data_IF_531749079067
#
_entry.id   IF_531749079067
#
_cell.length_a   1.000
_cell.length_b   1.000
_cell.length_c   1.000
_cell.angle_alpha   90.00
_cell.angle_beta   90.00
_cell.angle_gamma   90.00
#
_symmetry.space_group_name_H-M   'P 1'
#
loop_
_entity.id
_entity.type
_entity.pdbx_description
1 polymer ?
#
# COMPACT_ATOMS: atom_id res chain seq x y z
N UNK A 1 15.40 4.46 6.52
CA UNK A 1 15.05 3.67 4.68
C UNK A 1 15.42 2.14 4.61
N UNK A 2 16.55 1.69 5.36
CA UNK A 2 17.26 0.34 5.55
C UNK A 2 15.73 -0.54 5.66
N UNK A 3 15.27 -0.12 7.31
CA UNK A 3 14.58 -0.95 7.95
C UNK A 3 13.09 -0.85 6.96
N UNK A 4 12.67 -0.21 6.42
CA UNK A 4 11.69 -0.13 5.39
C UNK A 4 11.59 -1.01 3.96
N UNK A 5 12.62 -1.19 3.78
CA UNK A 5 13.44 -1.94 2.09
C UNK A 5 13.41 -3.47 2.86
N UNK A 6 13.75 -3.51 4.24
CA UNK A 6 13.64 -4.93 4.50
C UNK A 6 12.22 -5.52 5.32
N UNK A 7 11.29 -4.22 5.45
CA UNK A 7 9.95 -5.08 6.18
C UNK A 7 9.04 -4.82 4.15
N UNK A 8 9.50 -4.29 3.67
CA UNK A 8 8.89 -4.36 2.14
C UNK A 8 9.60 -5.45 1.25
N UNK A 9 10.41 -6.52 1.60
CA UNK A 9 10.97 -7.66 1.08
C UNK A 9 10.35 -8.42 1.43
N UNK A 10 10.16 -8.60 3.09
CA UNK A 10 9.76 -9.40 4.18
C UNK A 10 7.82 -9.69 2.94
N UNK A 11 7.14 -8.24 3.40
CA UNK A 11 5.89 -8.63 2.73
C UNK A 11 5.78 -8.57 0.94
N UNK A 12 6.72 -8.98 0.34
CA UNK A 12 6.87 -9.12 -1.15
C UNK A 12 6.74 -10.58 -0.86
N UNK A 13 8.03 -11.29 -0.67
CA UNK A 13 7.65 -12.56 -0.14
C UNK A 13 6.26 -13.19 0.24
N UNK A 14 5.57 -12.42 1.53
CA UNK A 14 4.27 -13.15 1.86
C UNK A 14 3.29 -13.16 0.98
N UNK A 15 3.38 -12.17 0.43
CA UNK A 15 2.00 -11.71 -0.84
C UNK A 15 1.67 -13.66 -1.44
N UNK A 16 2.42 -14.44 -1.86
CA UNK A 16 2.35 -15.61 -2.40
C UNK A 16 1.38 -16.24 -1.27
N UNK A 17 2.10 -16.37 -0.57
CA UNK A 17 0.66 -16.96 0.34
C UNK A 17 -0.34 -16.84 0.48
N UNK A 18 -0.80 -15.82 0.29
CA UNK A 18 -2.53 -15.27 0.34
C UNK A 18 -2.91 -15.19 -1.13
N UNK A 19 -2.00 -14.58 -2.19
CA UNK A 19 -2.21 -14.88 -3.53
C UNK A 19 -1.15 -15.52 -4.35
N UNK A 20 -1.26 -16.47 -4.61
CA UNK A 20 0.21 -17.46 -5.43
C UNK A 20 0.25 -16.58 -6.80
N UNK A 21 -1.42 -16.33 -7.41
CA UNK A 21 -0.86 -15.83 -7.97
C UNK A 21 -0.35 -13.74 -8.42
N UNK A 22 -0.49 -13.63 -7.38
CA UNK A 22 -0.03 -12.15 -7.20
C UNK A 22 1.05 -11.49 -7.81
N UNK A 23 0.99 -10.54 -8.92
CA UNK A 23 2.19 -10.12 -9.87
C UNK A 23 3.28 -9.46 -8.99
N UNK A 24 4.47 -9.38 -9.08
CA UNK A 24 5.77 -9.04 -8.40
C UNK A 24 5.69 -7.54 -8.09
N UNK A 25 6.20 -6.92 -7.12
CA UNK A 25 6.60 -5.78 -7.00
C UNK A 25 7.16 -4.99 -7.98
N UNK A 26 6.94 -3.25 -8.14
CA UNK A 26 7.87 -3.15 -9.45
C UNK A 26 9.67 -3.13 -9.12
N UNK A 27 10.27 -3.75 -10.53
CA UNK A 27 11.25 -3.41 -9.92
C UNK A 27 12.26 -2.65 -9.55
N UNK A 28 13.10 -3.44 -8.38
CA UNK A 28 13.86 -2.08 -8.02
C UNK A 28 14.67 -1.28 -8.97
N UNK A 29 15.15 -1.66 -10.17
CA UNK A 29 15.89 -0.46 -10.68
C UNK A 29 14.34 0.17 -11.78
N UNK A 30 12.90 0.15 -11.32
CA UNK A 30 12.38 1.12 -11.92
C UNK A 30 12.25 2.19 -11.72
N UNK A 31 11.06 3.02 -12.45
CA UNK A 31 10.57 4.48 -12.22
C UNK A 31 10.24 4.67 -10.90
N UNK A 32 10.68 5.28 -10.44
CA UNK A 32 10.01 5.56 -8.92
C UNK A 32 8.66 5.80 -9.15
N UNK A 33 8.30 5.60 -8.07
CA UNK A 33 6.45 5.87 -7.90
C UNK A 33 6.08 6.95 -7.07
N UNK A 34 4.95 7.57 -7.60
CA UNK A 34 4.63 9.13 -7.33
C UNK A 34 3.42 8.72 -6.14
N UNK A 35 4.09 9.55 -4.93
CA UNK A 35 2.99 9.47 -3.76
C UNK A 35 2.81 11.21 -3.60
N UNK A 36 1.57 11.66 -4.29
CA UNK A 36 1.33 13.33 -4.02
C UNK A 36 3.04 13.91 -4.67
N UNK A 37 3.38 14.95 -3.83
CA UNK A 37 4.77 16.12 -4.60
C UNK A 37 6.24 14.45 -4.25
N UNK A 38 5.66 13.62 -3.29
CA UNK A 38 7.02 12.61 -3.09
C UNK A 38 7.02 11.55 -4.03
N UNK A 39 8.57 11.01 -4.09
CA UNK A 39 8.55 10.13 -4.96
C UNK A 39 9.16 8.47 -4.49
N UNK A 40 8.64 7.77 -4.26
CA UNK A 40 9.01 6.50 -3.33
C UNK A 40 9.85 5.71 -4.10
N UNK A 41 10.96 5.16 -3.66
CA UNK A 41 11.63 4.11 -4.26
C UNK A 41 10.89 2.59 -4.66
N UNK A 42 11.03 2.32 -5.49
CA UNK A 42 10.89 1.39 -6.29
C UNK A 42 10.33 -0.19 -4.77
N UNK A 43 11.82 -0.30 -4.32
CA UNK A 43 12.19 -1.10 -3.65
C UNK A 43 11.05 -0.82 -1.91
N UNK A 44 10.35 0.63 -2.22
CA UNK A 44 9.73 0.92 -0.92
C UNK A 44 7.81 0.20 -1.15
N UNK A 45 7.91 -0.43 -2.35
CA UNK A 45 6.62 -0.87 -2.63
C UNK A 45 6.86 -2.78 -2.88
N UNK A 46 5.74 -3.32 -2.30
CA UNK A 46 5.90 -4.61 -1.74
C UNK A 46 4.65 -5.25 -2.60
N UNK A 47 3.53 -4.35 -3.31
CA UNK A 47 2.64 -5.20 -4.06
C UNK A 47 2.30 -4.64 -5.20
N UNK A 48 1.45 -4.63 -5.78
CA UNK A 48 1.02 -4.55 -6.92
C UNK A 48 -0.25 -5.53 -7.28
N UNK A 49 -1.14 -4.79 -7.70
CA UNK A 49 -2.41 -5.29 -8.19
C UNK A 49 -2.61 -6.29 -9.48
N UNK A 50 -3.05 -6.95 -10.25
CA UNK A 50 -3.30 -8.16 -10.87
C UNK A 50 -3.96 -6.50 -12.31
N UNK A 51 -4.74 -5.60 -11.97
CA UNK A 51 -4.65 -4.86 -13.13
C UNK A 51 -3.66 -3.71 -12.79
N UNK A 52 -2.89 -3.58 -12.18
CA UNK A 52 -1.57 -2.71 -11.83
C UNK A 52 -2.26 -1.39 -11.68
N UNK A 53 -3.43 -1.09 -11.49
CA UNK A 53 -4.10 0.50 -10.65
C UNK A 53 -3.56 0.61 -9.20
N UNK A 54 -3.30 -0.76 -8.10
CA UNK A 54 -2.70 -0.40 -7.22
C UNK A 54 -1.78 -0.62 -6.94
N UNK A 55 -0.90 -0.49 -5.85
CA UNK A 55 0.38 -0.61 -4.95
C UNK A 55 -0.07 -0.70 -3.50
N UNK A 56 0.97 -1.31 -3.14
CA UNK A 56 0.96 -0.99 -1.15
C UNK A 56 2.55 -0.68 -1.14
N UNK A 57 2.85 0.17 -0.12
CA UNK A 57 3.96 0.62 0.44
C UNK A 57 3.73 0.61 2.14
N UNK A 58 5.61 0.00 2.35
CA UNK A 58 5.79 0.65 3.43
C UNK A 58 5.47 2.35 4.23
N UNK A 59 5.53 2.60 5.42
CA UNK A 59 4.88 4.06 6.03
C UNK A 59 6.76 4.62 6.41
N UNK A 60 6.48 5.69 5.83
CA UNK A 60 7.93 6.21 6.34
C UNK A 60 7.75 6.66 8.13
N UNK A 61 7.13 6.94 8.58
CA UNK A 61 6.27 7.43 9.71
C UNK A 61 5.14 6.14 10.39
N UNK A 62 5.57 4.90 10.42
CA UNK A 62 4.45 4.24 11.00
C UNK A 62 3.87 4.16 11.86
N UNK A 63 2.70 4.45 12.25
CA UNK A 63 1.69 4.28 14.08
C UNK A 63 2.46 3.35 15.34
N UNK A 64 2.56 2.16 14.28
CA UNK A 64 2.57 1.07 14.75
C UNK A 64 3.58 0.06 14.14
N UNK A 65 4.16 -0.98 14.55
CA UNK A 65 4.60 -1.87 13.61
C UNK A 65 3.68 -2.74 12.37
N UNK A 66 4.15 -2.64 11.44
CA UNK A 66 2.95 -2.95 9.95
C UNK A 66 2.17 -2.52 9.69
N UNK A 67 2.53 -0.84 10.05
CA UNK A 67 1.50 0.36 9.28
C UNK A 67 1.99 0.14 7.68
N UNK A 68 1.41 -0.20 7.14
CA UNK A 68 1.65 -0.17 5.69
C UNK A 68 0.31 0.91 5.12
N UNK A 69 0.59 1.55 3.35
CA UNK A 69 0.11 2.30 3.13
C UNK A 69 -0.41 1.60 1.63
N UNK A 70 -1.62 1.32 1.34
CA UNK A 70 -2.42 0.93 0.08
C UNK A 70 -2.56 1.94 -0.76
N UNK A 71 -1.77 2.59 -2.07
CA UNK A 71 -2.30 3.80 -3.27
C UNK A 71 -2.83 3.48 -4.34
N UNK A 72 -3.57 4.09 -5.09
CA UNK A 72 -3.46 4.06 -6.46
C UNK A 72 -2.42 4.40 -7.51
N UNK A 73 -2.30 3.62 -8.43
CA UNK A 73 -0.61 3.78 -9.32
C UNK A 73 -1.34 5.68 -9.39
N UNK A 74 -2.41 5.72 -10.16
CA UNK A 74 -2.40 7.52 -10.66
C UNK A 74 -3.13 8.16 -8.97
N UNK A 75 -1.81 9.13 -9.27
CA UNK A 75 -1.81 10.03 -7.82
C UNK A 75 -3.45 11.09 -8.13
N UNK A 76 -3.88 10.79 -7.26
CA UNK A 76 -5.27 11.59 -6.71
C UNK A 76 -5.76 11.72 -5.52
N UNK A 77 -5.83 13.17 -5.31
CA UNK A 77 -6.33 13.37 -3.71
C UNK A 77 -7.17 12.63 -3.06
N UNK A 78 -8.01 12.53 -3.50
CA UNK A 78 -9.43 12.35 -2.74
C UNK A 78 -9.83 10.57 -3.53
N UNK A 79 -10.53 10.18 -2.73
CA UNK A 79 -11.45 9.25 -3.01
C UNK A 79 -12.80 9.48 -4.21
N UNK A 80 -13.15 10.35 -4.19
CA UNK A 80 -13.57 10.92 -5.34
C UNK A 80 -13.27 11.09 -6.74
N UNK A 81 -12.31 11.42 -6.89
CA UNK A 81 -11.27 11.50 -8.11
C UNK A 81 -10.89 10.03 -8.33
N UNK A 82 -11.35 8.93 -7.90
CA UNK A 82 -11.24 7.85 -8.52
C UNK A 82 -12.22 7.34 -9.19
N UNK A 83 -11.47 6.45 -10.97
CA UNK A 83 -12.26 5.51 -11.27
C UNK A 83 -13.24 4.37 -10.67
N UNK A 84 -14.47 3.93 -11.11
CA UNK A 84 -14.93 3.06 -10.49
C UNK A 84 -13.96 1.27 -10.68
N UNK A 85 -13.37 1.54 -11.55
CA UNK A 85 -12.48 0.48 -11.53
C UNK A 85 -11.33 0.49 -10.29
N UNK A 86 -10.26 1.88 -10.63
CA UNK A 86 -9.35 2.22 -9.19
C UNK A 86 -10.26 1.86 -8.38
N UNK A 87 -10.93 2.42 -7.73
CA UNK A 87 -11.87 2.04 -6.67
C UNK A 87 -12.35 0.65 -6.09
N UNK A 88 -12.61 -0.25 -6.97
CA UNK A 88 -12.79 -1.94 -7.02
C UNK A 88 -11.05 -2.14 -7.23
N UNK A 89 -10.13 -2.09 -7.59
CA UNK A 89 -8.80 -3.14 -7.37
C UNK A 89 -8.56 -2.06 -6.25
N UNK A 90 -8.62 -1.05 -5.47
CA UNK A 90 -8.08 0.01 -4.06
C UNK A 90 -8.69 -1.80 -3.47
N UNK A 91 -9.85 -1.13 -2.81
CA UNK A 91 -10.55 -2.01 -1.87
C UNK A 91 -10.29 -3.90 -1.90
N UNK A 92 -10.08 -4.07 -3.04
CA UNK A 92 -9.68 -5.32 -3.16
C UNK A 92 -8.68 -5.76 -2.61
N UNK A 93 -7.21 -4.93 -3.58
CA UNK A 93 -5.85 -4.63 -2.68
C UNK A 93 -6.08 -4.80 -1.69
N UNK A 94 -6.65 -3.46 -1.04
CA UNK A 94 -6.86 -3.45 0.57
C UNK A 94 -6.87 -5.19 1.16
N UNK A 95 -7.85 -5.53 1.09
CA UNK A 95 -8.49 -7.03 1.69
C UNK A 95 -7.03 -7.74 1.54
N UNK A 96 -6.31 -7.98 0.22
CA UNK A 96 -4.85 -8.80 0.12
C UNK A 96 -3.95 -8.27 1.21
N UNK A 97 -3.65 -6.90 1.20
CA UNK A 97 -2.87 -6.54 1.83
C UNK A 97 -2.78 -6.59 3.44
N UNK A 98 -4.19 -6.23 3.82
CA UNK A 98 -4.52 -6.66 4.89
C UNK A 98 -3.68 -8.21 5.46
N UNK A 99 -4.07 -9.34 4.71
CA UNK A 99 -3.98 -10.21 5.11
C UNK A 99 -2.53 -10.88 5.02
N UNK A 100 -1.65 -9.84 4.04
CA UNK A 100 -0.41 -10.19 3.66
C UNK A 100 0.04 -9.86 5.69
N UNK A 101 0.00 -8.34 5.58
CA UNK A 101 0.77 -7.65 6.94
C UNK A 101 0.17 -8.70 8.70
N UNK A 102 -1.24 -8.91 8.47
CA UNK A 102 -1.79 -9.43 9.67
C UNK A 102 -0.74 -10.81 9.94
N UNK A 103 -0.58 -11.75 8.36
CA UNK A 103 -0.14 -13.16 8.62
C UNK A 103 1.57 -12.43 9.16
N UNK A 104 2.43 -11.83 8.83
CA UNK A 104 3.69 -11.59 8.86
C UNK A 104 3.77 -11.05 10.27
N UNK A 105 2.70 -10.68 11.43
CA UNK A 105 3.28 -10.30 12.65
C UNK A 105 2.24 -10.89 13.29
N UNK A 106 1.60 -12.14 12.81
CA UNK A 106 0.72 -12.93 14.27
C UNK A 106 -0.48 -12.71 14.37
N UNK A 107 -0.81 -11.21 13.92
CA UNK A 107 -2.81 -10.84 14.04
C UNK A 107 -3.25 -11.38 13.07
N UNK A 108 -5.10 -11.40 12.84
CA UNK A 108 -6.01 -11.64 12.35
C UNK A 108 -6.71 -10.28 12.20
N UNK A 109 -6.84 -9.13 12.76
CA UNK A 109 -7.50 -8.17 12.49
C UNK A 109 -6.92 -6.61 12.35
N UNK A 110 -7.45 -5.93 11.38
CA UNK A 110 -6.34 -4.96 11.38
C UNK A 110 -7.47 -3.37 11.65
N UNK A 111 -7.01 -2.51 11.69
CA UNK A 111 -7.62 -0.89 11.93
C UNK A 111 -7.09 -0.40 9.70
N UNK A 112 -8.31 -0.39 9.28
CA UNK A 112 -8.27 0.29 8.14
C UNK A 112 -8.84 1.84 8.38
N UNK A 113 -7.84 2.68 7.58
CA UNK A 113 -8.55 4.38 7.58
C UNK A 113 -7.99 4.70 6.35
N UNK A 114 -9.15 5.68 6.10
CA UNK A 114 -8.86 6.42 4.96
C UNK A 114 -9.25 8.05 5.72
N UNK A 115 -7.97 8.90 5.60
CA UNK A 115 -8.30 10.61 5.74
C UNK A 115 -8.37 11.08 4.41
N UNK A 116 -9.36 11.13 4.08
CA UNK A 116 -9.87 11.74 2.52
C UNK A 116 -10.03 13.10 2.93
N UNK A 117 -8.78 14.16 1.98
CA UNK A 117 -8.98 15.53 2.04
C UNK A 117 -8.15 15.95 3.46
N UNK A 118 -7.53 17.38 3.24
CA UNK A 118 -6.64 17.80 4.29
C UNK A 118 -7.81 17.79 5.51
N UNK A 119 -8.76 18.56 5.58
CA UNK A 119 -9.37 18.36 6.46
C UNK A 119 -9.99 17.62 7.60
N UNK A 120 -9.70 16.14 7.38
CA UNK A 120 -9.84 14.94 7.40
C UNK A 120 -8.65 14.74 8.11
N UNK A 121 -7.34 15.02 8.09
CA UNK A 121 -5.92 14.66 8.95
C UNK A 121 -4.68 14.51 7.54
N UNK A 122 -5.77 14.32 6.36
CA UNK A 122 -4.60 13.79 4.90
C UNK A 122 -3.26 14.86 4.66
N UNK A 123 -1.88 14.05 4.87
CA UNK A 123 -0.93 15.21 4.65
C UNK A 123 -0.48 14.67 3.90
N UNK A 124 -0.72 13.76 2.96
CA UNK A 124 -0.02 13.71 1.64
C UNK A 124 -1.55 13.55 0.33
N UNK A 125 -0.98 14.88 -0.57
CA UNK A 125 -2.72 14.95 -1.30
C UNK A 125 -2.58 13.85 -2.67
N UNK A 126 -2.89 12.25 -2.43
CA UNK A 126 -2.73 11.03 -2.81
C UNK A 126 -3.36 10.07 -2.07
N UNK A 127 -4.80 9.74 -2.24
CA UNK A 127 -5.97 8.98 -1.50
C UNK A 127 -4.86 7.73 -0.79
N UNK A 128 -4.74 7.39 0.39
CA UNK A 128 -4.55 6.39 0.72
C UNK A 128 -4.84 5.53 1.75
N UNK A 129 -5.26 4.40 1.88
CA UNK A 129 -5.43 3.52 3.35
C UNK A 129 -4.59 3.23 3.40
N UNK A 130 -4.90 3.59 5.28
CA UNK A 130 -3.59 2.91 6.17
C UNK A 130 -4.30 1.12 6.75
N UNK A 131 -3.37 0.54 7.01
CA UNK A 131 -3.62 -0.46 7.33
C UNK A 131 -2.62 -0.63 8.40
N UNK A 132 -2.97 -1.42 9.87
CA UNK A 132 -2.51 -1.71 10.50
C UNK A 132 -2.68 -2.40 11.92
N UNK A 133 -1.93 -3.59 11.45
CA UNK A 133 -2.35 -5.37 12.44
C UNK A 133 -2.50 -5.02 13.44
N UNK A 134 -3.55 -6.19 14.47
CA UNK A 134 -3.79 -5.65 15.27
C UNK A 134 -3.53 -6.87 16.42
#
# INVERSE_FOLDING_TARGET
EEDMEREAVRYAAARLAVDPSSPPPPAANGPPVQFGRWQLKPTQVFFTSHSSLTLATVNLKPLAPGHVLVIPRRCVPTLAELTAAELTDLWESVRVVQQIVCREYGKTDAMLGVQDGRDAGQSVAHVHVHILPR
#
